data_IF_904357649143
#
_entry.id   IF_904357649143
#
_cell.length_a   1.000
_cell.length_b   1.000
_cell.length_c   1.000
_cell.angle_alpha   90.00
_cell.angle_beta   90.00
_cell.angle_gamma   90.00
#
_symmetry.space_group_name_H-M   'P 1'
#
loop_
_entity.id
_entity.type
_entity.pdbx_description
1 polymer ?
#
# COMPACT_ATOMS: atom_id res chain seq x y z
N UNK A 1 -11.35 -27.34 -58.33
CA UNK A 1 -11.38 -27.60 -56.88
C UNK A 1 -9.37 -27.07 -57.01
N UNK A 2 -9.43 -25.94 -55.88
CA UNK A 2 -9.72 -25.08 -55.27
C UNK A 2 -9.44 -23.71 -55.12
N UNK A 3 -10.33 -22.69 -54.95
CA UNK A 3 -9.69 -21.65 -54.08
C UNK A 3 -10.16 -21.51 -52.39
N UNK A 4 -9.64 -20.38 -51.94
CA UNK A 4 -8.66 -19.56 -51.78
C UNK A 4 -8.00 -19.63 -50.22
N UNK A 5 -6.44 -19.20 -50.72
CA UNK A 5 -6.05 -18.77 -49.27
C UNK A 5 -5.62 -17.70 -48.99
N UNK A 6 -6.49 -16.89 -48.39
CA UNK A 6 -6.48 -15.40 -48.32
C UNK A 6 -5.36 -15.33 -47.18
N UNK A 7 -4.13 -14.01 -47.18
CA UNK A 7 -3.18 -14.17 -46.61
C UNK A 7 -3.95 -12.64 -45.46
N UNK A 8 -3.40 -12.78 -44.34
CA UNK A 8 -4.25 -12.55 -43.01
C UNK A 8 -4.04 -10.86 -42.88
N UNK A 9 -5.64 -10.34 -42.03
CA UNK A 9 -5.29 -9.21 -42.18
C UNK A 9 -4.29 -8.58 -40.79
N UNK A 10 -3.59 -7.87 -41.25
CA UNK A 10 -2.62 -7.45 -40.37
C UNK A 10 -3.51 -6.29 -39.27
N UNK A 11 -3.24 -6.68 -38.17
CA UNK A 11 -3.54 -5.70 -37.46
C UNK A 11 -2.71 -4.74 -37.17
N UNK A 12 -2.37 -3.43 -37.78
CA UNK A 12 -2.04 -2.27 -37.23
C UNK A 12 -2.48 -1.92 -35.98
N UNK A 13 -1.95 -2.51 -34.51
CA UNK A 13 -2.13 -1.83 -33.69
C UNK A 13 -1.27 -0.45 -33.56
N UNK A 14 -1.81 0.78 -33.85
CA UNK A 14 -1.59 1.82 -33.01
C UNK A 14 -0.71 2.30 -31.92
N UNK A 15 0.74 1.73 -32.07
CA UNK A 15 0.76 2.27 -31.16
C UNK A 15 1.10 3.78 -30.40
N UNK A 16 0.03 4.17 -29.68
CA UNK A 16 -0.18 5.33 -29.13
C UNK A 16 1.10 5.78 -28.28
N UNK A 17 2.06 6.54 -28.49
CA UNK A 17 3.16 7.00 -27.42
C UNK A 17 2.67 7.62 -25.83
N UNK A 18 2.09 6.48 -25.10
CA UNK A 18 2.38 7.31 -23.57
C UNK A 18 3.20 5.91 -22.62
N UNK A 19 3.96 6.50 -22.12
CA UNK A 19 4.50 5.15 -20.66
C UNK A 19 5.65 4.36 -21.41
N UNK A 20 6.61 4.78 -21.61
CA UNK A 20 7.82 4.31 -21.71
C UNK A 20 8.78 4.36 -20.87
N UNK A 21 8.72 4.56 -19.61
CA UNK A 21 10.18 5.29 -18.82
C UNK A 21 10.76 3.45 -18.24
N UNK A 22 11.47 2.78 -18.80
CA UNK A 22 12.22 1.53 -18.97
C UNK A 22 12.72 1.91 -17.15
N UNK A 23 12.84 2.09 -15.76
CA UNK A 23 13.95 1.47 -15.18
C UNK A 23 14.35 0.30 -15.08
N UNK A 24 15.21 -0.19 -15.91
CA UNK A 24 15.82 -1.58 -15.47
C UNK A 24 16.62 -1.81 -14.47
N UNK A 25 16.21 -2.96 -13.34
CA UNK A 25 17.59 -3.42 -12.87
C UNK A 25 18.18 -2.94 -11.45
N UNK A 26 17.79 -3.79 -10.06
CA UNK A 26 18.33 -4.48 -9.65
C UNK A 26 17.38 -4.97 -8.48
N UNK A 27 16.97 -6.03 -8.34
CA UNK A 27 16.97 -7.07 -7.10
C UNK A 27 15.02 -7.02 -6.42
N UNK A 28 14.84 -7.72 -7.07
CA UNK A 28 13.23 -8.15 -6.00
C UNK A 28 11.62 -7.89 -7.13
N UNK A 29 11.32 -8.80 -7.98
CA UNK A 29 10.11 -8.68 -8.21
C UNK A 29 9.03 -7.66 -7.61
N UNK A 30 9.24 -6.52 -7.19
CA UNK A 30 7.84 -5.61 -7.27
C UNK A 30 7.07 -6.40 -8.42
N UNK A 31 6.25 -6.97 -8.20
CA UNK A 31 5.13 -7.65 -8.69
C UNK A 31 4.30 -6.34 -9.22
N UNK A 32 3.63 -6.84 -10.49
CA UNK A 32 3.28 -5.75 -11.14
C UNK A 32 1.51 -5.60 -10.79
N UNK A 33 1.32 -5.60 -9.11
CA UNK A 33 0.29 -5.50 -8.52
C UNK A 33 -0.64 -4.24 -8.94
N UNK A 34 -1.21 -3.85 -10.19
CA UNK A 34 -2.36 -3.29 -10.19
C UNK A 34 -2.53 -2.25 -9.17
N UNK A 35 -1.11 -0.53 -9.06
CA UNK A 35 -1.76 0.25 -8.42
C UNK A 35 -1.87 1.45 -9.79
N UNK A 36 -3.15 0.69 -10.02
CA UNK A 36 -4.09 0.99 -11.65
C UNK A 36 -4.36 3.10 -11.08
N UNK A 37 -3.86 3.51 -9.66
CA UNK A 37 -3.99 4.84 -9.37
C UNK A 37 -2.89 5.66 -8.99
N UNK A 38 -2.28 6.71 -9.56
CA UNK A 38 -1.15 7.30 -8.93
C UNK A 38 -1.21 7.10 -7.51
N UNK A 39 -2.63 7.76 -7.36
CA UNK A 39 -3.25 8.33 -6.31
C UNK A 39 -3.21 7.21 -5.17
N UNK A 40 -3.17 5.83 -5.15
CA UNK A 40 -2.96 4.55 -4.39
C UNK A 40 -1.59 4.41 -3.79
N UNK A 41 -0.61 4.64 -4.91
CA UNK A 41 0.40 4.71 -4.60
C UNK A 41 0.78 5.60 -3.49
N UNK A 42 0.54 6.64 -3.96
CA UNK A 42 0.76 8.21 -3.00
C UNK A 42 -0.15 7.83 -1.38
N UNK A 43 -1.11 7.04 -1.73
CA UNK A 43 -1.97 6.92 -0.30
C UNK A 43 -0.97 5.70 0.31
N UNK A 44 -0.21 4.98 -0.20
CA UNK A 44 0.19 4.05 0.52
C UNK A 44 1.57 4.81 1.15
N UNK A 45 2.29 5.67 0.59
CA UNK A 45 3.81 6.57 0.95
C UNK A 45 3.26 6.99 2.26
N UNK A 46 1.71 7.60 2.01
CA UNK A 46 1.23 8.66 3.00
C UNK A 46 0.69 7.67 4.14
N UNK A 47 0.57 6.32 4.43
CA UNK A 47 0.36 5.34 5.38
C UNK A 47 1.68 5.03 6.05
N UNK A 48 2.26 4.93 5.00
CA UNK A 48 3.89 4.90 5.63
C UNK A 48 4.76 5.99 6.59
N UNK A 49 4.26 7.07 5.78
CA UNK A 49 4.52 8.03 6.63
C UNK A 49 3.97 8.59 8.25
N UNK A 50 2.68 8.03 8.13
CA UNK A 50 2.17 7.86 9.73
C UNK A 50 2.61 6.94 10.45
N UNK A 51 2.89 5.81 9.95
CA UNK A 51 3.07 4.44 10.78
C UNK A 51 4.74 5.37 11.22
N UNK A 52 5.55 5.74 10.59
CA UNK A 52 6.64 6.64 11.30
C UNK A 52 6.24 7.35 12.45
N UNK A 53 5.63 8.10 11.61
CA UNK A 53 5.14 9.34 13.15
C UNK A 53 5.03 9.08 14.39
N UNK A 54 4.07 7.60 14.00
CA UNK A 54 3.08 6.39 15.04
C UNK A 54 4.70 6.10 16.08
N UNK A 55 5.62 5.71 15.13
CA UNK A 55 6.81 4.87 15.96
C UNK A 55 8.25 6.13 16.71
N UNK A 56 7.70 7.49 15.94
CA UNK A 56 8.30 8.21 16.42
C UNK A 56 8.28 8.85 18.30
N UNK A 57 6.60 8.51 18.32
CA UNK A 57 5.68 8.71 19.28
C UNK A 57 5.28 7.52 20.07
N UNK A 58 6.04 6.62 20.17
CA UNK A 58 5.40 5.55 20.96
C UNK A 58 5.12 5.68 22.45
N UNK A 59 6.19 6.71 22.82
CA UNK A 59 6.51 7.49 23.97
C UNK A 59 5.15 7.61 24.63
N UNK A 60 4.34 8.34 23.44
CA UNK A 60 2.84 8.84 24.21
C UNK A 60 2.05 8.41 24.10
N UNK A 61 2.33 6.42 23.89
CA UNK A 61 1.12 5.36 24.37
C UNK A 61 1.18 4.87 25.89
N UNK A 62 0.02 4.85 26.03
CA UNK A 62 -0.21 3.88 27.51
C UNK A 62 0.61 2.80 27.72
N UNK A 63 0.71 2.13 26.43
CA UNK A 63 2.13 0.31 26.57
C UNK A 63 2.58 0.92 25.11
N UNK A 64 3.98 1.46 25.74
CA UNK A 64 5.36 1.35 24.61
C UNK A 64 5.36 0.39 24.20
N UNK A 65 5.83 -0.89 24.78
CA UNK A 65 6.30 -2.33 24.32
C UNK A 65 5.09 -3.42 23.72
N UNK A 66 3.56 -2.61 23.57
CA UNK A 66 2.87 -3.34 23.38
C UNK A 66 2.14 -2.61 22.06
N UNK A 67 2.43 -1.44 21.82
CA UNK A 67 2.76 -0.39 20.67
C UNK A 67 3.13 -0.80 19.53
N UNK A 68 4.52 -0.57 20.19
CA UNK A 68 5.68 -1.64 19.35
C UNK A 68 5.29 -2.42 18.77
N UNK A 69 5.37 -3.01 19.58
CA UNK A 69 4.84 -4.75 18.65
C UNK A 69 3.89 -4.92 17.75
N UNK A 70 2.80 -4.12 18.09
CA UNK A 70 2.13 -3.92 16.82
C UNK A 70 2.06 -3.26 15.76
N UNK A 71 3.44 -2.14 16.32
CA UNK A 71 3.14 -1.47 14.83
C UNK A 71 4.49 -1.77 13.65
N UNK A 72 5.64 -3.06 14.70
CA UNK A 72 6.20 -4.10 13.89
C UNK A 72 5.29 -5.12 12.75
N UNK A 73 4.43 -5.70 13.72
CA UNK A 73 3.87 -6.65 13.14
C UNK A 73 2.62 -5.56 11.86
N UNK A 74 2.66 -4.57 11.92
CA UNK A 74 2.11 -3.61 10.46
C UNK A 74 2.77 -3.48 10.22
N UNK A 75 4.08 -3.67 9.65
CA UNK A 75 4.89 -3.07 9.33
C UNK A 75 5.47 -4.33 8.57
N UNK A 76 5.72 -4.97 9.29
CA UNK A 76 5.92 -6.69 8.60
C UNK A 76 4.94 -6.90 7.65
N UNK A 77 3.49 -6.97 8.31
CA UNK A 77 2.77 -7.28 7.07
C UNK A 77 2.56 -6.66 6.02
N UNK A 78 2.83 -5.00 5.97
CA UNK A 78 3.18 -4.01 4.78
C UNK A 78 4.43 -4.82 4.03
N UNK A 79 5.10 -5.85 4.59
CA UNK A 79 6.36 -5.54 3.72
C UNK A 79 6.54 -7.08 3.07
N UNK A 80 5.05 -7.71 3.79
CA UNK A 80 4.99 -9.16 3.02
C UNK A 80 4.47 -8.45 1.28
N UNK A 81 4.80 -10.14 0.51
CA UNK A 81 4.09 -9.36 -0.58
C UNK A 81 3.19 -9.64 -1.34
N UNK A 82 2.54 -9.60 -0.11
CA UNK A 82 0.95 -9.76 -0.31
C UNK A 82 -0.11 -9.58 1.45
N UNK A 83 -0.35 -7.86 1.94
CA UNK A 83 -0.47 -7.71 3.09
C UNK A 83 -1.78 -7.62 3.39
N UNK A 84 -2.49 -8.58 4.55
CA UNK A 84 -3.43 -8.33 4.91
C UNK A 84 -4.14 -7.35 5.56
N UNK A 85 -5.20 -6.72 4.75
CA UNK A 85 -6.18 -5.57 5.34
C UNK A 85 -6.43 -5.95 6.75
N UNK A 86 -7.10 -6.63 6.96
CA UNK A 86 -7.26 -7.34 8.24
C UNK A 86 -6.66 -7.16 9.73
N UNK A 87 -5.52 -7.70 9.03
CA UNK A 87 -4.06 -7.93 10.12
C UNK A 87 -4.10 -6.26 10.88
N UNK A 88 -3.53 -5.63 9.59
CA UNK A 88 -3.32 -4.22 9.62
C UNK A 88 -4.35 -3.24 10.09
N UNK A 89 -5.79 -3.61 9.34
CA UNK A 89 -6.85 -2.72 10.50
C UNK A 89 -7.04 -2.47 11.87
N UNK A 90 -6.57 -4.55 12.22
CA UNK A 90 -6.73 -4.70 14.09
C UNK A 90 -5.77 -4.37 14.79
N UNK A 91 -4.28 -4.16 14.06
CA UNK A 91 -3.27 -3.30 14.11
C UNK A 91 -3.54 -1.92 14.74
N UNK A 92 -3.52 -1.78 13.73
CA UNK A 92 -4.13 0.14 13.97
C UNK A 92 -5.54 0.18 14.83
N UNK A 93 -6.47 -0.37 15.15
CA UNK A 93 -7.15 -0.22 16.18
C UNK A 93 -6.92 -0.43 17.67
N UNK A 94 -6.02 -1.47 17.86
CA UNK A 94 -5.40 -1.70 19.13
C UNK A 94 -4.35 -0.28 19.44
N UNK A 95 -3.75 -0.03 18.14
CA UNK A 95 -3.03 1.21 18.62
C UNK A 95 -3.87 2.27 18.94
N UNK A 96 -4.81 2.51 18.56
CA UNK A 96 -6.09 3.56 18.55
C UNK A 96 -6.74 3.31 20.33
N UNK A 97 -6.35 2.09 20.48
CA UNK A 97 -6.84 1.91 22.35
C UNK A 97 -6.03 2.12 23.13
N UNK A 98 -4.52 2.50 22.33
CA UNK A 98 -3.47 2.66 23.33
C UNK A 98 -3.42 4.46 23.69
N UNK A 99 -3.85 4.96 22.83
CA UNK A 99 -3.44 5.95 22.48
C UNK A 99 -4.54 7.00 23.54
N UNK A 100 -3.78 7.80 24.41
CA UNK A 100 -5.31 8.67 24.88
C UNK A 100 -6.07 9.67 24.34
N UNK A 101 -7.19 9.59 24.42
CA UNK A 101 -7.82 10.81 23.33
C UNK A 101 -7.60 11.82 23.50
N UNK A 102 -8.06 12.53 22.54
CA UNK A 102 -7.66 13.95 22.44
C UNK A 102 -6.14 14.61 21.71
N UNK A 103 -5.11 13.79 21.62
CA UNK A 103 -3.78 14.02 21.26
C UNK A 103 -3.56 13.75 19.80
N UNK A 104 -2.60 14.58 19.42
CA UNK A 104 -2.04 14.32 17.95
C UNK A 104 -2.20 12.98 17.00
N UNK A 105 -1.32 12.41 18.07
CA UNK A 105 -1.59 10.62 17.52
C UNK A 105 -2.90 10.10 17.07
N UNK A 106 -3.72 10.32 17.88
CA UNK A 106 -4.80 9.71 18.12
C UNK A 106 -5.55 10.15 16.65
N UNK A 107 -5.46 11.82 15.59
CA UNK A 107 -5.56 11.83 14.90
C UNK A 107 -4.83 11.36 13.65
N UNK A 108 -3.47 11.04 13.82
CA UNK A 108 -2.20 10.04 13.07
C UNK A 108 -3.05 8.95 12.88
N UNK A 109 -3.15 7.72 13.53
CA UNK A 109 -3.77 7.00 13.57
C UNK A 109 -5.31 6.71 13.15
N UNK A 110 -5.89 7.27 12.85
CA UNK A 110 -7.40 7.80 12.58
C UNK A 110 -7.09 7.92 10.70
N UNK A 111 -6.24 8.48 10.60
CA UNK A 111 -5.90 8.80 9.63
C UNK A 111 -5.21 7.86 8.79
N UNK A 112 -4.37 7.17 9.63
CA UNK A 112 -3.68 5.84 8.86
C UNK A 112 -4.91 4.71 8.52
N UNK A 113 -6.12 4.75 9.50
CA UNK A 113 -7.25 3.93 9.66
C UNK A 113 -7.86 4.11 8.22
N UNK A 114 -8.32 5.17 8.30
CA UNK A 114 -8.83 5.59 6.59
C UNK A 114 -7.98 5.31 5.78
N UNK A 115 -6.92 5.68 5.39
CA UNK A 115 -5.97 5.52 4.45
C UNK A 115 -6.24 3.85 3.90
N UNK A 116 -6.02 3.07 5.10
CA UNK A 116 -6.44 1.33 5.29
C UNK A 116 -7.67 1.38 4.44
N UNK A 117 -8.76 1.97 5.06
CA UNK A 117 -10.08 1.46 4.71
C UNK A 117 -10.53 1.75 3.44
N UNK A 118 -10.41 2.99 2.95
CA UNK A 118 -10.58 2.97 1.36
C UNK A 118 -9.97 3.40 0.26
N UNK A 119 -8.34 2.80 0.37
CA UNK A 119 -7.48 2.91 -0.67
C UNK A 119 -6.93 1.72 -0.25
N UNK A 120 -7.01 0.38 0.59
CA UNK A 120 -6.46 -0.37 -0.15
C UNK A 120 -6.56 -1.35 -0.94
N UNK A 121 -5.31 -1.12 -1.77
CA UNK A 121 -5.24 -1.47 -3.00
C UNK A 121 -4.77 -3.00 -3.34
N UNK A 122 -6.08 -3.97 -2.85
CA UNK A 122 -6.38 -5.49 -2.94
C UNK A 122 -7.16 -6.08 -3.28
#
# INVERSE_FOLDING_TARGET
>A
MTEPARPQQVFHTTVHPHAQAAIASTGGTFNQYNFRSAESAERYQELQELLRKIEERLDELSDRDTARDELDAITGELGNGTPNQGRVQRGLDRLKALVTSGTDLAETLARATDIVTRYWPF
#
